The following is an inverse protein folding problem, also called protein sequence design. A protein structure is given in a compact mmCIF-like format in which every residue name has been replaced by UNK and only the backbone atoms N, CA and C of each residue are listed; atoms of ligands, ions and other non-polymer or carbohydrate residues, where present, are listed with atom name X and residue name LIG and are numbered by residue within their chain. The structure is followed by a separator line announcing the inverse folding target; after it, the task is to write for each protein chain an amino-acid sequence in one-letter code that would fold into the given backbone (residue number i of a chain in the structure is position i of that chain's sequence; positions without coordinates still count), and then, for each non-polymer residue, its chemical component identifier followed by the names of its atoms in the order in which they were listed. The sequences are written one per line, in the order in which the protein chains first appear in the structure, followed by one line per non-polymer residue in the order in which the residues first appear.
data_IF_523389602502
#
_entry.id   IF_523389602502
#
_cell.length_a   1.000
_cell.length_b   1.000
_cell.length_c   1.000
_cell.angle_alpha   90.00
_cell.angle_beta   90.00
_cell.angle_gamma   90.00
#
_symmetry.space_group_name_H-M   'P 1'
#
loop_
_entity.id
_entity.type
_entity.pdbx_description
1 polymer ?
#
# COMPACT_ATOMS: atom_id res chain seq x y z
N UNK A 1 69.26 -36.64 -13.74
CA UNK A 1 68.62 -35.38 -14.62
C UNK A 1 67.77 -35.70 -15.04
N UNK A 2 66.60 -35.94 -14.46
CA UNK A 2 65.14 -36.23 -15.52
C UNK A 2 64.56 -35.06 -16.41
N UNK A 3 64.69 -35.61 -17.38
CA UNK A 3 64.07 -34.39 -18.41
C UNK A 3 62.33 -34.50 -18.15
N UNK A 4 61.89 -33.12 -17.57
CA UNK A 4 60.47 -33.02 -17.44
C UNK A 4 60.25 -32.86 -18.80
N UNK A 5 58.46 -33.82 -18.82
CA UNK A 5 58.34 -33.58 -20.48
C UNK A 5 56.71 -32.56 -20.08
N UNK A 6 57.75 -31.92 -21.28
CA UNK A 6 56.56 -30.59 -21.99
C UNK A 6 55.28 -30.94 -22.68
N UNK A 7 54.69 -31.94 -22.32
CA UNK A 7 53.22 -32.76 -22.76
C UNK A 7 52.61 -32.55 -21.03
N UNK A 8 53.33 -32.29 -20.63
CA UNK A 8 51.84 -31.75 -19.27
C UNK A 8 51.49 -31.17 -19.08
N UNK A 9 52.18 -30.06 -19.27
CA UNK A 9 51.72 -28.60 -18.90
C UNK A 9 50.48 -27.88 -20.32
N UNK A 10 50.33 -28.44 -20.76
CA UNK A 10 49.18 -28.30 -22.07
C UNK A 10 48.16 -28.31 -21.74
N UNK A 11 47.75 -29.60 -20.88
CA UNK A 11 45.98 -29.79 -20.50
C UNK A 11 45.65 -29.19 -19.22
N UNK A 12 46.32 -28.58 -18.73
CA UNK A 12 45.99 -27.44 -17.42
C UNK A 12 45.60 -26.10 -17.66
N UNK A 13 45.58 -25.83 -19.23
CA UNK A 13 45.44 -24.64 -19.29
C UNK A 13 44.16 -24.38 -20.01
N UNK A 14 43.43 -26.04 -20.93
CA UNK A 14 42.17 -25.81 -21.27
C UNK A 14 40.72 -26.13 -20.45
N UNK A 15 40.83 -26.37 -19.32
CA UNK A 15 39.52 -26.55 -17.75
C UNK A 15 39.27 -25.08 -17.40
N UNK A 16 39.45 -24.24 -18.28
CA UNK A 16 39.49 -23.09 -17.34
C UNK A 16 38.19 -22.14 -18.29
N UNK A 17 37.76 -22.44 -18.54
CA UNK A 17 36.98 -21.38 -19.51
C UNK A 17 35.39 -21.54 -20.22
N UNK A 18 34.69 -22.04 -18.80
CA UNK A 18 33.17 -22.34 -18.91
C UNK A 18 32.70 -21.85 -17.72
N UNK A 19 33.11 -20.64 -17.30
CA UNK A 19 32.24 -19.86 -16.16
C UNK A 19 30.93 -19.41 -17.60
N UNK A 20 30.47 -19.81 -17.65
CA UNK A 20 28.91 -19.64 -18.21
C UNK A 20 28.09 -18.13 -17.00
N UNK A 21 28.29 -16.96 -17.36
CA UNK A 21 27.70 -16.34 -16.38
C UNK A 21 26.22 -15.99 -16.70
N UNK A 22 25.49 -17.02 -15.74
CA UNK A 22 23.88 -17.04 -16.02
C UNK A 22 23.58 -15.44 -15.74
N UNK A 23 23.21 -14.86 -16.38
CA UNK A 23 22.73 -13.69 -16.13
C UNK A 23 21.31 -13.44 -16.00
N UNK A 24 20.69 -13.51 -14.81
CA UNK A 24 19.66 -14.00 -13.96
C UNK A 24 19.21 -12.50 -14.27
N UNK A 25 18.50 -13.00 -15.88
CA UNK A 25 17.42 -11.92 -15.80
C UNK A 25 15.87 -12.46 -15.35
N UNK A 26 15.98 -11.65 -13.63
CA UNK A 26 15.02 -11.49 -13.05
C UNK A 26 13.84 -10.55 -14.21
N UNK A 27 13.18 -11.31 -15.00
CA UNK A 27 11.93 -11.24 -15.67
C UNK A 27 11.12 -10.56 -14.53
N UNK A 28 11.10 -9.23 -14.28
CA UNK A 28 10.17 -8.48 -13.24
C UNK A 28 8.25 -8.64 -13.80
N UNK A 29 7.95 -10.01 -13.78
CA UNK A 29 6.60 -10.24 -14.17
C UNK A 29 5.76 -9.27 -13.87
N UNK A 30 5.20 -8.61 -14.77
CA UNK A 30 4.42 -7.40 -14.28
C UNK A 30 3.00 -8.71 -13.59
N UNK A 31 3.10 -8.30 -12.47
CA UNK A 31 1.25 -9.22 -11.50
C UNK A 31 0.36 -8.36 -12.59
N UNK A 32 -0.47 -8.66 -13.31
CA UNK A 32 -1.66 -8.32 -14.03
C UNK A 32 -2.76 -8.65 -12.92
N UNK A 33 -2.51 -7.44 -11.78
CA UNK A 33 -3.45 -7.38 -10.64
C UNK A 33 -4.50 -6.30 -11.27
N UNK A 34 -5.56 -6.91 -11.62
CA UNK A 34 -6.68 -6.43 -12.33
C UNK A 34 -7.63 -5.68 -11.19
N UNK A 35 -7.13 -6.05 -9.75
CA UNK A 35 -8.44 -5.39 -8.71
C UNK A 35 -7.41 -4.96 -7.45
N UNK A 36 -7.98 -4.50 -6.47
CA UNK A 36 -7.19 -4.02 -5.22
C UNK A 36 -7.37 -5.57 -4.48
N UNK A 37 -6.34 -5.71 -4.03
CA UNK A 37 -6.11 -6.71 -2.87
C UNK A 37 -6.89 -6.25 -1.32
N UNK A 38 -7.85 -5.94 -1.17
CA UNK A 38 -8.61 -5.67 0.46
C UNK A 38 -8.12 -6.86 1.19
N UNK A 39 -7.90 -6.28 2.06
CA UNK A 39 -7.29 -6.86 3.30
C UNK A 39 -8.38 -6.40 5.21
N UNK A 40 -8.35 -6.98 5.76
CA UNK A 40 -9.07 -6.25 6.89
C UNK A 40 -8.11 -5.26 7.41
N UNK A 41 -8.79 -4.67 8.66
CA UNK A 41 -7.62 -3.31 9.51
C UNK A 41 -6.74 -4.68 10.31
N UNK A 42 -7.27 -5.56 10.69
CA UNK A 42 -7.01 -6.19 12.04
C UNK A 42 -5.85 -6.98 11.13
N UNK A 43 -5.20 -7.46 10.21
CA UNK A 43 -4.33 -8.38 9.35
C UNK A 43 -3.18 -6.99 9.02
N UNK A 44 -3.69 -5.62 8.77
CA UNK A 44 -3.33 -4.56 8.21
C UNK A 44 -1.68 -4.71 8.03
N UNK A 45 -1.20 -4.34 9.39
CA UNK A 45 0.14 -3.94 10.05
C UNK A 45 0.95 -5.15 9.76
N UNK A 46 0.69 -6.61 9.59
CA UNK A 46 1.10 -8.14 9.61
C UNK A 46 1.34 -8.05 8.14
N UNK A 47 0.60 -7.99 7.16
CA UNK A 47 0.62 -7.94 6.35
C UNK A 47 1.36 -7.16 5.54
N UNK A 48 1.42 -5.94 5.95
CA UNK A 48 2.09 -4.51 5.48
C UNK A 48 3.68 -5.04 5.70
N UNK A 49 4.16 -5.46 6.70
CA UNK A 49 5.33 -6.18 7.10
C UNK A 49 5.89 -7.43 6.30
N UNK A 50 4.71 -8.18 6.37
CA UNK A 50 5.43 -9.36 5.61
C UNK A 50 5.72 -9.63 4.37
N UNK A 51 4.82 -8.45 3.52
CA UNK A 51 5.34 -7.69 2.31
C UNK A 51 5.89 -6.93 2.11
N UNK A 52 6.97 -6.84 2.53
CA UNK A 52 7.72 -5.18 3.06
C UNK A 52 7.27 -4.22 2.22
N UNK A 53 5.85 -3.82 2.54
CA UNK A 53 5.41 -2.80 2.24
C UNK A 53 5.29 -1.37 2.92
N UNK A 54 5.63 -0.33 2.68
CA UNK A 54 5.75 0.65 3.70
C UNK A 54 4.22 1.40 4.34
N UNK A 55 3.56 1.42 3.54
CA UNK A 55 2.14 2.46 4.28
C UNK A 55 0.63 0.95 4.04
N UNK A 56 -0.15 1.67 4.69
CA UNK A 56 -1.27 0.92 4.71
C UNK A 56 -2.49 1.94 4.22
N UNK A 57 -3.32 1.95 3.16
CA UNK A 57 -4.58 3.12 2.70
C UNK A 57 -5.90 2.26 3.18
N UNK A 58 -6.28 3.11 3.85
CA UNK A 58 -7.60 2.68 4.63
C UNK A 58 -8.49 3.32 4.13
N UNK A 59 -9.56 2.70 3.00
CA UNK A 59 -10.51 3.20 3.04
C UNK A 59 -11.72 2.53 3.67
N UNK A 60 -12.14 4.22 4.14
CA UNK A 60 -13.68 4.32 5.57
C UNK A 60 -14.76 4.51 4.44
N UNK A 61 -15.30 3.82 4.38
CA UNK A 61 -16.89 3.81 3.94
C UNK A 61 -18.14 3.63 4.67
N UNK A 62 -19.27 3.39 4.20
CA UNK A 62 -20.57 2.91 4.56
C UNK A 62 -21.56 2.18 3.56
N UNK A 63 -22.03 1.23 3.72
CA UNK A 63 -22.89 0.67 3.11
C UNK A 63 -23.96 1.55 2.19
N UNK A 64 -24.42 2.43 2.62
CA UNK A 64 -25.16 3.50 2.33
C UNK A 64 -24.54 4.79 1.28
N UNK A 65 -23.43 4.82 1.41
CA UNK A 65 -22.19 5.57 1.05
C UNK A 65 -22.69 5.53 -0.57
N UNK A 66 -23.02 6.29 -1.73
CA UNK A 66 -23.04 6.68 -3.11
C UNK A 66 -21.61 7.03 -3.71
N UNK A 67 -21.32 8.12 -2.74
CA UNK A 67 -19.89 8.12 -3.60
C UNK A 67 -18.51 7.47 -3.38
N UNK A 68 -18.47 6.18 -2.28
CA UNK A 68 -18.03 5.26 -1.82
C UNK A 68 -17.63 4.15 -3.17
N UNK A 69 -19.14 3.91 -3.90
CA UNK A 69 -19.39 2.82 -4.54
C UNK A 69 -18.80 3.31 -6.08
N UNK A 70 -19.36 5.17 -6.11
CA UNK A 70 -18.79 5.36 -7.43
C UNK A 70 -17.06 5.62 -7.50
N UNK A 71 -16.20 5.59 -6.00
CA UNK A 71 -14.98 5.15 -5.98
C UNK A 71 -14.43 4.19 -6.17
N UNK A 72 -15.32 3.15 -6.16
CA UNK A 72 -15.01 1.53 -6.39
C UNK A 72 -14.92 1.50 -7.85
N UNK A 73 -16.17 1.57 -8.30
CA UNK A 73 -16.23 1.21 -9.59
C UNK A 73 -15.46 2.67 -11.02
N UNK A 74 -15.20 3.53 -10.15
CA UNK A 74 -14.41 3.97 -11.61
C UNK A 74 -12.64 4.58 -10.84
N UNK A 75 -12.59 4.63 -9.56
CA UNK A 75 -10.99 5.12 -8.82
C UNK A 75 -10.48 3.43 -9.31
N UNK A 76 -10.59 2.34 -8.08
CA UNK A 76 -10.24 1.42 -7.72
C UNK A 76 -10.38 0.59 -8.75
N UNK A 77 -10.52 0.37 -9.83
CA UNK A 77 -10.58 -0.09 -11.04
C UNK A 77 -9.52 0.18 -12.15
N UNK A 78 -8.65 1.62 -11.91
CA UNK A 78 -7.55 2.09 -12.84
C UNK A 78 -5.96 1.39 -12.85
N UNK A 79 -5.74 0.54 -13.76
CA UNK A 79 -4.79 -0.40 -13.82
C UNK A 79 -3.23 -0.03 -13.69
N UNK A 80 -3.01 1.45 -13.55
CA UNK A 80 -2.08 1.97 -13.20
C UNK A 80 -1.87 2.42 -11.61
N UNK A 81 -3.04 3.15 -11.68
CA UNK A 81 -2.98 3.33 -10.13
C UNK A 81 -3.23 1.75 -9.14
N UNK A 82 -3.88 1.20 -9.51
CA UNK A 82 -3.42 -0.72 -8.79
C UNK A 82 -1.97 -0.78 -8.66
N UNK A 83 -1.58 -0.49 -10.33
CA UNK A 83 -0.10 -1.24 -9.82
C UNK A 83 0.60 0.09 -8.92
N UNK A 84 0.73 1.56 -8.74
CA UNK A 84 1.12 1.85 -7.69
C UNK A 84 0.77 1.74 -6.30
N UNK A 85 -0.91 1.37 -6.02
CA UNK A 85 -0.96 0.84 -4.55
C UNK A 85 -0.52 -0.43 -4.43
N UNK A 86 -0.27 -1.56 -5.37
CA UNK A 86 -0.27 -2.61 -5.08
C UNK A 86 1.46 -2.78 -4.38
N UNK A 87 2.15 -1.99 -4.67
CA UNK A 87 3.30 -1.76 -4.93
C UNK A 87 3.90 -1.47 -3.75
N UNK A 88 3.10 -0.72 -3.03
CA UNK A 88 3.71 -0.08 -1.84
C UNK A 88 2.95 0.40 -0.65
N UNK A 89 1.27 0.06 -0.99
CA UNK A 89 0.02 0.15 -0.01
C UNK A 89 -0.64 -1.61 0.15
N UNK A 90 -0.55 -2.04 1.62
CA UNK A 90 -1.50 -2.88 2.22
C UNK A 90 -3.06 -1.84 1.81
N UNK A 91 -3.84 -2.33 0.66
CA UNK A 91 -5.25 -2.13 0.66
C UNK A 91 -6.00 -2.54 2.02
N UNK A 92 -7.04 -1.48 2.80
CA UNK A 92 -7.85 -2.05 3.43
C UNK A 92 -9.21 -1.17 3.38
N UNK A 93 -10.23 -1.83 3.55
CA UNK A 93 -11.78 -1.48 3.01
C UNK A 93 -11.86 -1.80 4.92
N UNK A 94 -12.38 -0.88 5.39
CA UNK A 94 -13.00 -0.40 6.49
C UNK A 94 -14.56 -0.09 6.52
N UNK A 95 -15.73 -0.74 7.09
CA UNK A 95 -16.99 -0.36 7.02
C UNK A 95 -17.22 0.70 8.05
N UNK A 96 -16.93 1.90 8.27
CA UNK A 96 -17.23 3.10 9.27
C UNK A 96 -18.02 2.81 10.27
N UNK A 97 -19.32 2.20 10.07
CA UNK A 97 -20.68 1.83 10.66
C UNK A 97 -20.46 0.15 11.30
N UNK A 98 -19.25 -0.59 11.03
CA UNK A 98 -19.13 -1.75 11.70
C UNK A 98 -19.76 -1.96 13.11
N UNK A 99 -21.12 -2.53 13.75
CA UNK A 99 -21.39 -3.05 15.12
C UNK A 99 -20.36 -3.72 15.96
N UNK A 100 -19.10 -4.89 15.03
CA UNK A 100 -18.28 -5.43 15.66
C UNK A 100 -16.91 -4.66 16.20
N UNK A 101 -16.36 -5.66 17.20
CA UNK A 101 -15.42 -4.92 18.22
C UNK A 101 -14.33 -4.88 17.04
N UNK A 102 -13.69 -4.14 16.75
CA UNK A 102 -12.58 -4.12 16.11
C UNK A 102 -11.03 -3.82 17.09
N UNK A 103 -10.26 -4.54 16.17
CA UNK A 103 -8.99 -4.95 17.22
C UNK A 103 -7.87 -4.27 15.72
N UNK A 104 -7.12 -3.00 17.35
CA UNK A 104 -6.39 -2.49 16.16
C UNK A 104 -5.17 -2.31 16.75
N UNK A 105 -3.58 -2.55 16.57
CA UNK A 105 -2.94 -1.81 17.02
C UNK A 105 -2.82 -2.27 18.95
N UNK A 106 -3.06 -3.61 19.23
CA UNK A 106 -3.56 -3.64 20.79
C UNK A 106 -4.38 -2.69 21.51
N UNK A 107 -5.51 -2.10 20.65
CA UNK A 107 -6.56 -1.67 20.58
C UNK A 107 -7.99 -2.53 20.71
N UNK A 108 -9.00 -2.46 21.48
CA UNK A 108 -10.19 -2.34 20.69
C UNK A 108 -11.23 -1.38 20.90
N UNK A 109 -11.69 -1.65 19.74
CA UNK A 109 -12.88 -0.26 19.43
C UNK A 109 -13.82 -0.72 18.77
N UNK A 110 -14.88 -0.03 20.03
CA UNK A 110 -16.77 -0.17 19.91
C UNK A 110 -17.03 0.68 19.08
N UNK A 111 -18.51 0.15 18.61
CA UNK A 111 -19.38 1.03 18.11
C UNK A 111 -20.05 2.06 18.49
N UNK A 112 -19.83 3.35 18.38
CA UNK A 112 -20.74 4.23 18.97
C UNK A 112 -21.95 4.81 18.45
N UNK A 113 -23.20 4.97 19.10
CA UNK A 113 -23.96 5.55 18.35
C UNK A 113 -23.76 7.40 18.49
N UNK A 114 -24.18 8.14 17.86
CA UNK A 114 -23.90 9.08 17.48
C UNK A 114 -25.60 10.12 16.72
N UNK A 115 -26.28 10.53 17.70
CA UNK A 115 -27.18 10.23 17.28
C UNK A 115 -28.52 9.74 16.46
N UNK A 116 -28.81 9.67 15.31
CA UNK A 116 -29.46 9.06 14.39
C UNK A 116 -28.73 7.76 13.85
N UNK A 117 -27.44 8.03 13.57
CA UNK A 117 -26.58 6.83 13.13
C UNK A 117 -25.34 6.67 14.42
N UNK A 118 -24.07 6.40 13.68
CA UNK A 118 -22.95 5.88 14.77
C UNK A 118 -21.96 5.56 13.96
N UNK A 119 -21.07 5.15 14.78
CA UNK A 119 -19.53 5.07 13.68
C UNK A 119 -18.27 4.13 14.78
N UNK A 120 -18.12 3.11 13.94
CA UNK A 120 -16.90 2.71 15.32
C UNK A 120 -15.23 3.23 15.46
N UNK A 121 -15.58 3.48 16.73
CA UNK A 121 -14.45 4.21 17.06
C UNK A 121 -13.36 4.32 16.74
N UNK A 122 -12.61 3.30 16.14
CA UNK A 122 -11.35 3.32 14.94
C UNK A 122 -11.67 4.07 13.97
N UNK A 123 -12.78 4.06 12.93
CA UNK A 123 -12.88 4.83 12.14
C UNK A 123 -13.05 6.30 12.37
N UNK A 124 -13.76 6.93 13.53
CA UNK A 124 -13.52 8.37 14.00
C UNK A 124 -12.18 8.76 14.22
N UNK A 125 -11.39 7.57 14.86
CA UNK A 125 -9.81 8.01 15.37
C UNK A 125 -9.08 8.41 14.01
N UNK A 126 -9.56 7.55 13.10
CA UNK A 126 -8.66 7.64 11.77
C UNK A 126 -8.82 8.17 10.80
N UNK A 127 -10.31 8.66 10.73
CA UNK A 127 -11.37 9.65 9.72
C UNK A 127 -11.18 10.76 10.24
N UNK A 128 -11.75 11.01 11.15
CA UNK A 128 -11.91 12.48 11.09
C UNK A 128 -11.16 13.79 11.18
N UNK A 129 -11.22 14.38 10.46
CA UNK A 129 -10.61 15.73 9.83
C UNK A 129 -11.50 17.04 10.89
N UNK A 130 -10.70 18.14 11.47
CA UNK A 130 -11.46 18.94 12.60
C UNK A 130 -12.75 18.73 13.04
N UNK A 131 -12.89 17.28 13.44
CA UNK A 131 -13.80 17.08 14.42
C UNK A 131 -15.56 16.42 13.51
N UNK A 132 -14.97 16.35 12.55
CA UNK A 132 -15.85 15.81 11.16
C UNK A 132 -15.28 14.38 10.75
N UNK A 133 -16.45 13.63 10.72
CA UNK A 133 -15.92 12.09 9.78
C UNK A 133 -17.27 12.05 8.60
N UNK A 134 -16.71 11.66 7.39
CA UNK A 134 -17.35 11.97 6.23
C UNK A 134 -16.97 10.89 5.51
N UNK A 135 -17.56 10.27 4.60
CA UNK A 135 -17.61 9.43 3.71
C UNK A 135 -17.96 9.70 2.00
N UNK A 136 -16.74 8.88 1.19
CA UNK A 136 -15.61 8.35 1.39
C UNK A 136 -14.55 9.46 2.21
N UNK A 137 -13.73 8.60 3.08
CA UNK A 137 -12.07 9.29 3.60
C UNK A 137 -11.08 8.16 3.45
N UNK A 138 -10.05 8.69 2.70
CA UNK A 138 -9.17 7.81 2.35
C UNK A 138 -7.84 7.95 3.69
N UNK A 139 -7.50 7.10 4.46
CA UNK A 139 -6.73 7.40 5.56
C UNK A 139 -5.33 6.50 5.21
N UNK A 140 -3.70 7.58 5.17
CA UNK A 140 -2.73 6.99 5.01
C UNK A 140 -2.16 6.58 6.60
N UNK A 141 -2.08 5.37 7.04
CA UNK A 141 -1.01 4.93 7.78
C UNK A 141 0.59 4.72 7.41
N UNK A 142 1.32 4.66 8.61
CA UNK A 142 3.14 3.89 7.96
C UNK A 142 2.55 2.61 8.47
N UNK A 143 3.82 1.60 8.23
CA UNK A 143 3.59 0.33 8.25
C UNK A 143 3.75 -0.12 9.55
N UNK A 144 3.88 0.90 10.46
CA UNK A 144 3.22 0.26 12.41
C UNK A 144 1.99 0.85 12.75
N UNK A 145 0.90 1.08 11.94
CA UNK A 145 -0.39 1.27 11.68
C UNK A 145 -0.83 2.85 12.15
N UNK A 146 0.53 3.68 12.71
CA UNK A 146 0.64 5.22 12.73
C UNK A 146 -0.20 6.08 11.94
N UNK A 147 -1.41 6.85 12.44
CA UNK A 147 -1.89 7.59 10.98
C UNK A 147 -0.94 8.70 10.79
N UNK A 148 -0.96 9.10 9.78
CA UNK A 148 -0.11 9.67 8.93
C UNK A 148 -0.70 11.01 8.34
N UNK A 149 -1.93 10.88 7.85
CA UNK A 149 -2.89 12.03 7.09
C UNK A 149 -4.22 10.92 6.82
N UNK A 150 -5.34 12.20 6.85
CA UNK A 150 -6.73 11.60 6.40
C UNK A 150 -7.26 12.85 4.96
N UNK A 151 -7.79 11.81 4.02
CA UNK A 151 -8.06 13.02 3.02
C UNK A 151 -9.76 12.60 2.82
N UNK A 152 -10.87 13.27 3.13
CA UNK A 152 -12.52 13.49 3.50
C UNK A 152 -12.45 13.45 1.83
N UNK A 153 -13.76 13.18 1.16
CA UNK A 153 -14.47 12.76 0.06
C UNK A 153 -13.73 11.66 -1.25
N UNK A 154 -14.70 11.89 -2.27
CA UNK A 154 -14.64 11.00 -3.20
C UNK A 154 -12.80 11.65 -3.61
N UNK A 155 -12.52 10.59 -4.25
CA UNK A 155 -10.97 10.71 -4.73
C UNK A 155 -11.12 10.11 -6.31
N UNK A 156 -10.49 10.86 -7.54
CA UNK A 156 -10.67 10.62 -8.65
C UNK A 156 -9.03 9.54 -8.72
N UNK A 157 -8.84 8.91 -10.19
CA UNK A 157 -7.68 8.63 -10.33
C UNK A 157 -6.08 9.38 -9.79
N UNK A 158 -6.76 10.47 -10.82
CA UNK A 158 -5.27 11.67 -10.85
C UNK A 158 -4.86 11.97 -9.45
N UNK A 159 -5.79 12.20 -8.40
CA UNK A 159 -6.19 12.69 -7.09
C UNK A 159 -5.70 11.92 -6.16
N UNK A 160 -6.01 10.48 -6.64
CA UNK A 160 -5.82 9.36 -5.62
C UNK A 160 -4.26 8.53 -5.99
N UNK A 161 -3.64 9.30 -7.32
CA UNK A 161 -2.21 8.75 -7.80
C UNK A 161 -1.52 9.67 -7.19
N UNK A 162 -1.34 10.87 -7.25
CA UNK A 162 -1.18 12.03 -6.63
C UNK A 162 -0.74 11.84 -4.94
N UNK A 163 -2.03 11.47 -4.24
CA UNK A 163 -1.56 11.07 -2.99
C UNK A 163 -0.51 9.73 -2.45
N UNK A 164 -0.92 8.75 -3.51
CA UNK A 164 -0.18 7.73 -3.39
C UNK A 164 1.29 7.92 -3.32
N UNK A 165 1.74 9.09 -4.92
CA UNK A 165 2.95 9.56 -5.06
C UNK A 165 3.69 10.67 -4.33
N UNK A 166 3.10 10.60 -3.10
CA UNK A 166 3.03 12.22 -2.35
C UNK A 166 3.82 11.33 -0.97
N UNK A 167 3.44 10.16 -0.66
CA UNK A 167 3.74 9.36 0.16
C UNK A 167 4.86 8.44 -0.24
N UNK A 168 4.63 7.69 -1.61
CA UNK A 168 5.79 7.01 -1.79
C UNK A 168 7.33 7.61 -2.29
N UNK A 169 7.09 9.15 -2.53
CA UNK A 169 8.71 9.89 -2.78
C UNK A 169 8.96 10.37 -1.36
N UNK A 170 8.16 9.74 -0.46
CA UNK A 170 9.01 10.54 1.15
C UNK A 170 8.48 12.10 1.24
N UNK A 171 7.68 12.69 -0.19
CA UNK A 171 7.60 14.39 0.34
C UNK A 171 6.76 14.46 1.54
N UNK A 172 6.23 13.95 2.23
CA UNK A 172 4.83 14.34 3.01
C UNK A 172 5.40 14.63 4.15
N UNK A 173 7.34 14.05 4.26
CA UNK A 173 8.28 14.41 5.71
C UNK A 173 8.18 16.12 5.96
N UNK A 174 8.35 16.57 4.62
CA UNK A 174 9.23 17.65 3.81
C UNK A 174 8.22 18.67 3.72
N UNK A 175 6.89 18.37 3.01
CA UNK A 175 6.13 19.82 2.63
C UNK A 175 4.78 18.97 2.87
N UNK A 176 3.59 19.86 2.56
CA UNK A 176 1.97 19.44 2.63
C UNK A 176 1.47 18.99 1.19
N UNK A 177 0.18 18.17 1.55
CA UNK A 177 -0.29 17.82 0.09
C UNK A 177 -0.68 18.61 -0.78
N UNK A 178 -0.79 19.77 -0.49
CA UNK A 178 -1.12 20.85 -1.55
C UNK A 178 -0.02 21.12 -1.99
N UNK A 179 0.96 21.96 -1.57
CA UNK A 179 2.76 22.31 -1.58
C UNK A 179 2.76 21.16 -2.96
N UNK A 180 2.81 19.65 -2.95
CA UNK A 180 3.38 18.61 -3.46
C UNK A 180 2.42 18.50 -5.09
N UNK A 181 1.11 18.49 -4.50
CA UNK A 181 0.28 18.74 -6.06
C UNK A 181 0.68 20.00 -6.56
N UNK A 182 0.67 21.53 -6.22
CA UNK A 182 1.13 22.79 -7.07
C UNK A 182 2.42 22.76 -7.50
N UNK A 183 3.48 21.62 -7.76
CA UNK A 183 4.59 21.44 -7.79
C UNK A 183 4.90 20.55 -8.86
N UNK A 184 3.84 19.79 -8.91
CA UNK A 184 3.65 18.54 -10.30
C UNK A 184 3.28 19.58 -11.69
#
# INVERSE_FOLDING_TARGET
MKKLNFLSILVIIFACSILSTASANAKMEASNDTDVKWTTIEKAISETKANNKKFILVDLYTDWCGWCKKMDENTFTDASLLALLNSNFTAVKFNAETADVVSFNGKSYNFTKTGARGANQLAMELGSVGNKLGYPTLVVLDADGKKLQAFPGYKDVETLTAILKFFQSGSYKTMDFQQFQSGQ
#
